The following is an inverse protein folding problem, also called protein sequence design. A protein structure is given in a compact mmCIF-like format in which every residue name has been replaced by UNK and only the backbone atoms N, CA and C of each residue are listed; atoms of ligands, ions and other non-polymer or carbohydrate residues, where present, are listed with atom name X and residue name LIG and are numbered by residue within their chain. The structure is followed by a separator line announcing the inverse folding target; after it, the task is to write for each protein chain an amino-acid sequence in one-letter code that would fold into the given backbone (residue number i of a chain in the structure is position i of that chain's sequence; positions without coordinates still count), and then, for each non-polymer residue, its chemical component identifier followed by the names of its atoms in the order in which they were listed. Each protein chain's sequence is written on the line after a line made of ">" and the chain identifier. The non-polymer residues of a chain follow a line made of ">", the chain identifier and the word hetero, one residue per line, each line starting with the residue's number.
data_IF_694726182980
#
_entry.id   IF_694726182980
#
_cell.length_a   1.000
_cell.length_b   1.000
_cell.length_c   1.000
_cell.angle_alpha   90.00
_cell.angle_beta   90.00
_cell.angle_gamma   90.00
#
_symmetry.space_group_name_H-M   'P 1'
#
loop_
_entity.id
_entity.type
_entity.pdbx_description
1 polymer ?
#
# COMPACT_ATOMS: atom_id res chain seq x y z
N UNK A 1 -12.33 71.09 63.36
CA UNK A 1 -12.56 70.02 62.20
C UNK A 1 -13.00 70.33 61.12
N UNK A 2 -11.89 69.69 60.30
CA UNK A 2 -11.83 70.69 59.09
C UNK A 2 -12.39 69.01 57.79
N UNK A 3 -13.43 69.20 56.76
CA UNK A 3 -13.35 68.27 56.12
C UNK A 3 -13.49 68.23 54.91
N UNK A 4 -12.28 68.25 53.96
CA UNK A 4 -12.18 68.19 52.51
C UNK A 4 -13.12 67.61 52.10
N UNK A 5 -13.54 67.60 51.09
CA UNK A 5 -14.00 67.17 49.77
C UNK A 5 -13.14 67.01 48.41
N UNK A 6 -12.86 65.89 47.97
CA UNK A 6 -11.72 65.91 46.86
C UNK A 6 -12.84 65.35 45.64
N UNK A 7 -13.09 66.16 44.34
CA UNK A 7 -13.71 66.21 43.70
C UNK A 7 -13.01 64.92 42.46
N UNK A 8 -13.90 64.26 42.06
CA UNK A 8 -13.56 63.09 41.25
C UNK A 8 -13.71 63.73 39.83
N UNK A 9 -12.83 63.93 38.80
CA UNK A 9 -12.97 64.15 37.47
C UNK A 9 -12.71 62.66 36.14
N UNK A 10 -13.74 62.24 36.27
CA UNK A 10 -13.86 61.35 35.23
C UNK A 10 -13.42 61.96 33.61
N UNK A 11 -12.40 61.22 33.51
CA UNK A 11 -11.92 61.55 31.94
C UNK A 11 -12.31 60.05 31.26
N UNK A 12 -13.33 60.46 30.35
CA UNK A 12 -14.05 59.45 29.06
C UNK A 12 -12.90 58.96 27.90
N UNK A 13 -11.91 57.91 28.26
CA UNK A 13 -11.29 57.77 27.26
C UNK A 13 -12.10 56.88 25.73
N UNK A 14 -11.82 57.86 24.96
CA UNK A 14 -13.01 56.77 23.66
C UNK A 14 -11.73 55.80 22.95
N UNK A 15 -11.88 54.43 23.19
CA UNK A 15 -10.84 53.82 22.72
C UNK A 15 -11.46 53.21 21.15
N UNK A 16 -11.27 53.64 20.22
CA UNK A 16 -11.27 53.62 19.16
C UNK A 16 -10.67 51.87 18.69
N UNK A 17 -11.66 50.91 18.48
CA UNK A 17 -11.17 49.66 18.45
C UNK A 17 -11.33 49.68 16.93
N UNK A 18 -10.29 49.29 16.09
CA UNK A 18 -10.33 48.74 14.77
C UNK A 18 -9.95 47.63 14.60
N UNK A 19 -11.23 47.33 14.49
CA UNK A 19 -11.50 45.65 13.87
C UNK A 19 -10.99 45.55 12.36
N UNK A 20 -9.52 45.21 12.44
CA UNK A 20 -8.81 44.75 11.27
C UNK A 20 -9.45 43.29 11.24
N UNK A 21 -10.08 43.50 10.03
CA UNK A 21 -10.01 41.80 9.12
C UNK A 21 -8.70 41.13 9.03
N UNK A 22 -8.66 40.16 10.07
CA UNK A 22 -7.39 39.30 9.47
C UNK A 22 -7.73 38.14 8.60
N UNK A 23 -7.63 38.12 7.56
CA UNK A 23 -8.07 37.71 6.38
C UNK A 23 -7.05 36.43 6.92
N UNK A 24 -7.78 35.00 7.11
CA UNK A 24 -6.96 33.91 7.27
C UNK A 24 -6.83 33.35 6.23
N UNK A 25 -5.86 34.04 5.32
CA UNK A 25 -5.05 32.96 4.57
C UNK A 25 -4.38 31.73 5.13
N UNK A 26 -5.12 30.85 5.52
CA UNK A 26 -5.13 29.12 5.67
C UNK A 26 -3.98 29.07 4.22
N UNK A 27 -2.82 29.70 4.78
CA UNK A 27 -1.52 28.51 3.44
C UNK A 27 -1.84 27.19 3.81
N UNK A 28 -2.34 26.41 2.36
CA UNK A 28 -2.28 25.30 2.21
C UNK A 28 -1.04 24.56 2.49
N UNK A 29 -0.53 23.95 4.09
CA UNK A 29 0.56 23.28 3.98
C UNK A 29 0.90 22.12 3.23
N UNK A 30 2.21 22.53 2.81
CA UNK A 30 2.58 21.92 1.86
C UNK A 30 2.69 20.74 2.24
N UNK A 31 2.13 19.52 2.05
CA UNK A 31 1.88 18.53 2.38
C UNK A 31 3.29 17.27 1.42
N UNK A 32 3.89 17.65 1.61
CA UNK A 32 5.21 16.38 0.97
C UNK A 32 5.00 15.32 1.28
N UNK A 33 4.08 14.40 0.96
CA UNK A 33 3.86 13.41 1.13
C UNK A 33 4.65 12.23 0.71
N UNK A 34 5.17 12.27 1.53
CA UNK A 34 6.36 10.90 1.07
C UNK A 34 5.95 9.54 1.52
N UNK A 35 5.45 8.97 0.60
CA UNK A 35 4.87 7.58 0.71
C UNK A 35 5.85 6.66 0.88
N UNK A 36 5.98 5.15 1.65
CA UNK A 36 6.41 4.59 1.89
C UNK A 36 6.57 3.89 0.62
N UNK A 37 7.88 3.37 -0.36
CA UNK A 37 7.83 3.29 -1.57
C UNK A 37 8.51 1.48 -1.31
N UNK A 38 7.70 0.89 -1.44
CA UNK A 38 8.71 -0.70 -1.84
C UNK A 38 8.65 -1.47 -3.16
N UNK A 39 8.57 -2.78 -2.71
CA UNK A 39 8.45 -3.79 -4.36
C UNK A 39 7.76 -5.18 -4.16
N UNK A 40 7.03 -5.31 -4.57
CA UNK A 40 6.37 -6.49 -4.58
C UNK A 40 7.54 -7.59 -5.32
N UNK A 41 7.74 -8.38 -4.62
CA UNK A 41 8.69 -9.97 -4.62
C UNK A 41 8.56 -10.63 -6.17
N UNK A 42 6.81 -10.24 -6.34
CA UNK A 42 6.45 -11.18 -7.68
C UNK A 42 7.54 -10.75 -8.72
N UNK A 43 7.90 -9.05 -8.78
CA UNK A 43 8.78 -8.83 -9.98
C UNK A 43 10.15 -9.51 -10.06
N UNK A 44 10.33 -10.62 -9.26
CA UNK A 44 11.54 -10.85 -8.84
C UNK A 44 11.28 -12.44 -8.67
N UNK A 45 10.66 -13.06 -8.90
CA UNK A 45 9.85 -14.20 -8.89
C UNK A 45 10.57 -15.37 -9.64
N UNK A 46 11.32 -15.04 -10.81
CA UNK A 46 12.44 -15.89 -11.32
C UNK A 46 13.47 -15.65 -10.93
N UNK A 47 13.42 -14.93 -9.66
CA UNK A 47 14.80 -15.79 -8.58
C UNK A 47 14.39 -16.30 -7.09
N UNK A 48 15.74 -16.71 -6.72
CA UNK A 48 15.33 -17.07 -4.94
C UNK A 48 14.84 -15.81 -4.60
N UNK A 49 14.30 -16.14 -3.47
CA UNK A 49 14.02 -14.59 -2.18
C UNK A 49 15.15 -14.09 -1.93
N UNK A 50 15.92 -14.82 -1.60
CA UNK A 50 17.60 -14.14 -1.00
C UNK A 50 18.05 -12.98 -2.45
N UNK A 51 17.76 -13.55 -3.60
CA UNK A 51 18.46 -12.88 -4.47
C UNK A 51 17.49 -11.62 -5.07
N UNK A 52 16.13 -11.96 -4.47
CA UNK A 52 14.94 -11.13 -5.09
C UNK A 52 14.99 -9.68 -3.96
N UNK A 53 15.19 -10.35 -2.70
CA UNK A 53 15.77 -9.13 -1.62
C UNK A 53 17.06 -8.65 -2.07
N UNK A 54 18.29 -9.34 -2.37
CA UNK A 54 19.18 -8.38 -2.99
C UNK A 54 18.86 -6.98 -4.26
N UNK A 55 18.30 -7.56 -5.06
CA UNK A 55 17.33 -6.84 -6.14
C UNK A 55 16.39 -5.53 -5.02
N UNK A 56 15.70 -6.22 -4.29
CA UNK A 56 14.98 -4.58 -3.47
C UNK A 56 15.66 -3.83 -2.74
N UNK A 57 17.28 -4.58 -2.67
CA UNK A 57 18.21 -3.32 -1.48
C UNK A 57 18.49 -2.66 -2.59
N UNK A 58 19.52 -2.82 -3.62
CA UNK A 58 19.84 -2.53 -4.60
C UNK A 58 19.03 -1.29 -5.84
N UNK A 59 17.16 -1.42 -5.48
CA UNK A 59 16.41 -0.58 -5.79
C UNK A 59 16.72 0.44 -4.57
N UNK A 60 17.00 0.62 -3.62
CA UNK A 60 16.65 1.69 -2.74
C UNK A 60 15.14 1.40 -2.00
N UNK A 61 14.89 0.52 -2.09
CA UNK A 61 13.25 0.39 -1.36
C UNK A 61 14.06 0.27 0.37
N UNK A 62 12.57 0.50 1.31
CA UNK A 62 12.44 -0.13 2.43
C UNK A 62 11.69 -0.70 2.80
N UNK A 63 10.66 -1.29 2.14
CA UNK A 63 9.82 -2.62 2.01
C UNK A 63 9.39 -3.30 1.12
N UNK A 64 8.90 -4.09 1.26
CA UNK A 64 8.82 -5.47 0.08
C UNK A 64 7.21 -6.22 0.46
N UNK A 65 6.68 -6.71 -0.44
CA UNK A 65 5.83 -7.85 -0.26
C UNK A 65 6.24 -9.16 -0.88
N UNK A 66 6.17 -9.87 0.40
CA UNK A 66 6.41 -11.16 -0.25
C UNK A 66 5.90 -12.24 -0.90
N UNK A 67 5.37 -13.28 -0.98
CA UNK A 67 4.82 -14.28 -1.92
C UNK A 67 4.74 -15.65 -1.23
N UNK A 68 3.67 -16.43 -0.81
CA UNK A 68 4.06 -17.38 -0.01
C UNK A 68 4.33 -18.74 -1.09
N UNK A 69 4.20 -18.48 -2.02
CA UNK A 69 4.90 -19.21 -3.32
C UNK A 69 6.47 -19.40 -3.90
N UNK A 70 7.07 -18.37 -3.18
CA UNK A 70 8.02 -17.94 -3.09
C UNK A 70 9.06 -18.67 -3.16
N UNK A 71 10.08 -19.16 -3.50
CA UNK A 71 11.13 -20.33 -3.54
C UNK A 71 12.31 -19.39 -2.75
N UNK A 72 12.84 -19.89 -1.47
CA UNK A 72 13.14 -19.18 -0.39
C UNK A 72 15.29 -19.44 -1.03
N UNK A 73 15.61 -20.16 -1.45
CA UNK A 73 16.24 -20.33 -1.71
C UNK A 73 17.74 -21.62 -1.14
N UNK A 74 18.16 -21.66 -1.69
CA UNK A 74 19.66 -22.89 -0.91
C UNK A 74 19.98 -22.81 0.55
N UNK A 75 19.41 -21.31 1.11
CA UNK A 75 19.74 -21.17 2.59
C UNK A 75 18.61 -21.39 3.10
N UNK A 76 17.45 -22.25 2.65
CA UNK A 76 16.15 -22.49 3.29
C UNK A 76 15.95 -23.84 2.63
N UNK A 77 16.87 -24.53 2.32
CA UNK A 77 16.70 -25.70 1.68
C UNK A 77 15.77 -25.79 0.21
N UNK A 78 15.81 -24.56 -0.49
CA UNK A 78 14.76 -24.18 -1.79
C UNK A 78 13.48 -24.45 -1.41
N UNK A 79 12.71 -24.30 -0.03
CA UNK A 79 11.77 -24.20 0.39
C UNK A 79 11.28 -23.76 -0.37
N UNK A 80 9.08 -23.74 -0.37
CA UNK A 80 8.54 -22.25 -0.65
C UNK A 80 8.47 -21.45 0.81
N UNK A 81 8.23 -19.97 0.64
CA UNK A 81 7.71 -19.55 2.06
C UNK A 81 6.43 -19.77 2.54
N UNK A 82 5.59 -20.54 1.83
CA UNK A 82 4.54 -21.75 2.58
C UNK A 82 5.50 -22.36 3.57
N UNK A 83 6.31 -22.84 3.35
CA UNK A 83 6.67 -24.50 3.94
C UNK A 83 7.70 -23.66 5.08
N UNK A 84 8.03 -22.59 5.34
CA UNK A 84 9.25 -22.20 6.41
C UNK A 84 8.53 -22.46 8.37
N UNK A 85 9.39 -23.23 9.00
CA UNK A 85 9.99 -23.56 10.18
C UNK A 85 9.93 -21.92 11.14
N UNK A 86 9.92 -22.11 12.04
CA UNK A 86 9.73 -20.67 13.12
C UNK A 86 11.31 -20.49 13.45
N UNK A 87 12.29 -21.17 12.83
CA UNK A 87 14.02 -21.17 12.47
C UNK A 87 14.02 -20.45 11.16
N UNK A 88 13.66 -20.92 10.45
CA UNK A 88 13.40 -20.51 8.93
C UNK A 88 13.18 -18.62 8.33
N UNK A 89 11.95 -18.71 9.75
CA UNK A 89 11.10 -17.18 9.85
C UNK A 89 12.05 -16.30 11.01
N UNK A 90 12.87 -16.89 11.93
CA UNK A 90 14.08 -16.10 12.62
C UNK A 90 14.85 -15.44 11.45
N UNK A 91 15.23 -16.61 10.96
CA UNK A 91 16.49 -16.47 9.63
C UNK A 91 15.82 -15.18 9.10
N UNK A 92 15.12 -14.92 8.38
CA UNK A 92 14.43 -14.44 7.44
C UNK A 92 14.13 -12.83 7.64
N UNK A 93 14.01 -12.99 9.40
CA UNK A 93 13.85 -11.45 10.02
C UNK A 93 15.65 -11.08 9.57
N UNK A 94 16.52 -11.96 10.31
CA UNK A 94 17.83 -11.25 10.02
C UNK A 94 18.32 -10.70 8.95
N UNK A 95 17.73 -11.62 7.94
CA UNK A 95 18.44 -11.17 6.67
C UNK A 95 17.48 -9.50 6.08
N UNK A 96 16.39 -9.36 6.56
CA UNK A 96 15.59 -8.56 6.45
C UNK A 96 16.21 -7.10 7.52
N UNK A 97 16.70 -7.67 8.39
CA UNK A 97 17.27 -6.34 9.01
C UNK A 97 18.23 -6.09 8.68
N UNK A 98 19.11 -6.61 8.53
CA UNK A 98 20.65 -6.44 8.00
C UNK A 98 20.72 -5.67 6.76
N UNK A 99 19.61 -5.59 6.03
CA UNK A 99 19.13 -4.65 4.84
C UNK A 99 18.47 -3.55 4.80
N UNK A 100 18.07 -3.45 6.02
CA UNK A 100 17.27 -2.43 7.26
C UNK A 100 16.17 -2.83 5.93
N UNK A 101 15.24 -3.14 5.61
CA UNK A 101 14.21 -3.61 4.54
C UNK A 101 13.25 -4.19 5.42
N UNK A 102 12.20 -4.38 5.60
CA UNK A 102 10.75 -4.15 6.54
C UNK A 102 10.07 -5.37 4.67
N UNK A 103 9.12 -6.34 5.07
CA UNK A 103 8.30 -7.40 4.95
C UNK A 103 6.56 -6.57 5.18
N UNK A 104 6.19 -5.85 4.74
CA UNK A 104 4.60 -5.26 5.79
C UNK A 104 3.52 -5.93 5.38
N UNK A 105 3.71 -6.84 4.38
CA UNK A 105 2.41 -8.19 3.69
C UNK A 105 3.44 -9.27 2.96
N UNK A 106 2.50 -10.10 2.75
CA UNK A 106 2.58 -11.11 2.00
C UNK A 106 1.33 -11.73 0.79
N UNK A 107 1.61 -11.94 -0.23
CA UNK A 107 0.63 -12.38 -1.07
C UNK A 107 0.18 -13.97 -0.29
N UNK A 108 -0.98 -14.74 -0.21
CA UNK A 108 -0.93 -15.95 0.34
C UNK A 108 -1.99 -16.51 -0.86
N UNK A 109 -1.37 -17.46 -1.37
CA UNK A 109 -1.97 -18.75 -2.37
C UNK A 109 -1.70 -19.81 -1.94
N UNK A 110 -3.05 -20.64 -2.36
CA UNK A 110 -3.18 -21.72 -1.93
C UNK A 110 -3.50 -22.40 -0.62
N UNK A 111 -3.88 -21.56 0.23
CA UNK A 111 -4.43 -21.69 1.60
C UNK A 111 -5.88 -22.57 1.37
N UNK A 112 -6.24 -23.77 2.03
CA UNK A 112 -7.56 -24.56 1.53
C UNK A 112 -7.97 -24.84 2.89
N UNK A 113 -7.91 -24.67 3.88
CA UNK A 113 -8.18 -24.50 5.23
C UNK A 113 -7.98 -23.22 6.84
N UNK A 114 -8.61 -23.43 7.55
CA UNK A 114 -8.58 -22.59 8.74
C UNK A 114 -6.75 -23.10 9.37
N UNK A 115 -6.70 -23.88 9.26
CA UNK A 115 -4.98 -24.10 9.89
C UNK A 115 -4.32 -23.81 9.03
N UNK A 116 -4.60 -23.39 7.34
CA UNK A 116 -3.14 -23.37 6.36
C UNK A 116 -3.49 -21.67 6.97
N UNK A 117 -4.30 -21.31 7.31
CA UNK A 117 -4.73 -19.94 7.21
C UNK A 117 -3.62 -18.88 8.77
N UNK A 118 -3.93 -19.81 9.75
CA UNK A 118 -3.53 -19.78 11.04
C UNK A 118 -2.19 -19.78 11.20
N UNK A 119 -1.71 -20.78 10.68
CA UNK A 119 0.30 -20.57 9.81
C UNK A 119 0.95 -19.18 9.01
N UNK A 120 -0.47 -18.76 7.85
CA UNK A 120 0.32 -17.38 7.31
C UNK A 120 -0.21 -15.90 8.38
N UNK A 121 -0.77 -16.29 9.37
CA UNK A 121 -1.37 -14.82 10.39
C UNK A 121 -0.81 -15.22 11.50
N UNK A 122 0.46 -16.44 12.27
CA UNK A 122 1.30 -16.59 12.89
C UNK A 122 2.64 -15.95 12.49
N UNK A 123 2.76 -16.35 10.97
CA UNK A 123 3.87 -16.01 10.67
C UNK A 123 3.66 -14.12 10.24
N UNK A 124 2.95 -13.79 9.84
CA UNK A 124 2.46 -12.27 9.42
C UNK A 124 2.45 -11.73 11.21
N UNK A 125 1.83 -12.01 12.26
CA UNK A 125 2.34 -11.60 13.38
C UNK A 125 4.19 -11.49 13.86
N UNK A 126 4.38 -12.99 13.68
CA UNK A 126 6.18 -13.25 13.74
C UNK A 126 7.10 -12.42 13.24
N UNK A 127 6.84 -11.89 11.81
CA UNK A 127 7.38 -11.18 10.87
C UNK A 127 6.81 -9.19 11.49
N UNK A 128 6.19 -9.31 11.77
CA UNK A 128 5.10 -7.64 12.34
C UNK A 128 4.66 -7.37 11.12
N UNK A 129 4.06 -7.95 9.95
CA UNK A 129 2.85 -7.30 9.16
C UNK A 129 1.89 -6.89 9.40
N UNK A 130 1.96 -5.94 8.80
CA UNK A 130 0.48 -5.09 8.70
C UNK A 130 -0.99 -5.84 8.02
N UNK A 131 -0.94 -6.27 6.55
CA UNK A 131 -1.71 -7.00 6.30
C UNK A 131 -1.29 -8.73 5.45
N UNK A 132 -2.24 -9.36 5.51
CA UNK A 132 -2.36 -10.58 4.42
C UNK A 132 -2.54 -9.84 3.20
N UNK A 133 -2.10 -10.30 1.80
CA UNK A 133 -2.60 -9.84 0.57
C UNK A 133 -3.57 -11.11 -0.09
N UNK A 134 -4.61 -11.38 -0.28
CA UNK A 134 -5.01 -12.44 -0.62
C UNK A 134 -5.90 -12.19 -1.67
N UNK A 135 -6.80 -13.66 -2.60
CA UNK A 135 -7.87 -13.49 -3.26
C UNK A 135 -8.93 -14.59 -2.33
N UNK A 136 -9.37 -14.36 -1.82
CA UNK A 136 -10.09 -15.36 -0.83
C UNK A 136 -11.62 -15.95 -1.64
N UNK A 137 -12.08 -17.46 -1.77
CA UNK A 137 -13.29 -17.72 -1.95
C UNK A 137 -14.42 -17.26 -0.99
N UNK A 138 -15.51 -16.63 -0.95
CA UNK A 138 -16.95 -16.44 -0.67
C UNK A 138 -16.75 -17.40 0.96
N UNK A 139 -16.80 -18.31 0.93
CA UNK A 139 -17.12 -19.59 2.04
C UNK A 139 -15.88 -19.32 2.85
N UNK A 140 -14.94 -19.01 2.88
CA UNK A 140 -13.87 -18.52 3.52
C UNK A 140 -13.94 -17.17 4.05
N UNK A 141 -15.12 -16.23 3.65
CA UNK A 141 -14.60 -14.26 4.44
C UNK A 141 -14.96 -14.44 5.81
N UNK A 142 -16.11 -15.32 6.62
CA UNK A 142 -16.59 -15.26 7.49
C UNK A 142 -15.05 -15.53 8.50
N UNK A 143 -14.23 -16.71 8.16
CA UNK A 143 -13.45 -17.35 9.05
C UNK A 143 -12.21 -16.19 9.08
N UNK A 144 -11.60 -15.69 7.97
CA UNK A 144 -10.68 -14.84 7.58
C UNK A 144 -11.21 -13.63 8.36
N UNK A 145 -12.35 -13.32 8.43
CA UNK A 145 -12.60 -11.85 8.86
C UNK A 145 -11.94 -12.21 10.80
N UNK A 146 -12.71 -12.91 11.10
CA UNK A 146 -12.35 -13.68 12.54
C UNK A 146 -11.13 -14.15 13.25
N UNK A 147 -10.05 -14.50 12.11
CA UNK A 147 -8.64 -14.38 12.18
C UNK A 147 -8.39 -13.35 11.93
N UNK A 148 -8.33 -12.64 11.51
CA UNK A 148 -7.60 -10.81 10.88
C UNK A 148 -7.94 -10.59 12.40
N UNK A 149 -9.74 -10.53 12.79
CA UNK A 149 -9.59 -9.81 14.14
C UNK A 149 -8.88 -10.59 15.71
N UNK A 150 -8.52 -11.44 15.67
CA UNK A 150 -7.90 -12.34 16.44
C UNK A 150 -6.23 -11.69 16.36
N UNK A 151 -5.81 -12.04 15.43
CA UNK A 151 -3.95 -11.57 14.72
C UNK A 151 -4.42 -10.14 15.14
N UNK A 152 -5.28 -9.33 14.57
CA UNK A 152 -4.82 -7.94 14.27
C UNK A 152 -4.33 -7.36 13.00
N UNK A 153 -4.22 -8.16 11.99
CA UNK A 153 -3.18 -8.41 11.04
C UNK A 153 -4.68 -7.94 9.63
N UNK A 154 -4.83 -7.09 9.28
CA UNK A 154 -6.00 -7.37 8.43
C UNK A 154 -5.83 -8.43 6.75
N UNK A 155 -6.71 -8.61 6.32
CA UNK A 155 -7.11 -9.01 4.94
C UNK A 155 -6.79 -8.25 3.85
N UNK A 156 -6.00 -7.55 2.95
CA UNK A 156 -6.22 -7.02 1.94
C UNK A 156 -6.59 -7.82 0.69
N UNK A 157 -7.52 -7.35 0.20
CA UNK A 157 -7.96 -8.10 -1.35
C UNK A 157 -7.64 -7.81 -2.07
N UNK A 158 -6.88 -8.77 -2.76
CA UNK A 158 -5.92 -8.31 -4.65
C UNK A 158 -7.12 -8.44 -5.77
N UNK A 159 -6.88 -7.67 -7.04
CA UNK A 159 -7.55 -7.78 -7.74
C UNK A 159 -6.65 -8.47 -9.25
N UNK A 160 -7.34 -8.84 -10.18
CA UNK A 160 -6.73 -9.36 -11.01
C UNK A 160 -7.80 -8.92 -12.37
N UNK A 161 -7.25 -8.93 -13.46
CA UNK A 161 -8.14 -8.40 -14.28
C UNK A 161 -9.41 -9.25 -14.45
N UNK A 162 -10.56 -8.52 -15.60
CA UNK A 162 -11.72 -9.25 -15.72
C UNK A 162 -11.71 -10.68 -16.25
N UNK A 163 -12.36 -11.45 -15.88
CA UNK A 163 -12.11 -13.16 -16.20
C UNK A 163 -11.25 -13.65 -15.45
N UNK A 164 -10.16 -13.09 -15.30
CA UNK A 164 -8.97 -13.46 -14.30
C UNK A 164 -8.87 -14.01 -12.93
N UNK A 165 -10.37 -12.93 -12.14
CA UNK A 165 -10.73 -13.39 -10.74
C UNK A 165 -11.98 -12.67 -10.49
N UNK A 166 -12.44 -13.55 -9.27
CA UNK A 166 -13.39 -12.67 -8.88
C UNK A 166 -13.65 -11.36 -8.75
N UNK A 167 -12.75 -10.82 -7.99
CA UNK A 167 -12.24 -9.50 -7.77
C UNK A 167 -11.62 -8.80 -8.60
N UNK A 168 -12.17 -8.85 -10.04
CA UNK A 168 -11.64 -7.10 -10.75
C UNK A 168 -12.53 -6.30 -11.14
N UNK A 169 -13.59 -6.30 -10.20
CA UNK A 169 -14.47 -4.27 -10.06
C UNK A 169 -14.00 -4.32 -8.35
N UNK A 170 -13.89 -3.04 -8.65
CA UNK A 170 -14.33 -2.54 -6.95
C UNK A 170 -15.10 -2.75 -6.32
N UNK A 171 -16.45 -3.46 -6.91
CA UNK A 171 -17.80 -3.56 -6.51
C UNK A 171 -17.98 -4.99 -5.18
N UNK A 172 -17.13 -5.57 -6.04
CA UNK A 172 -16.85 -6.97 -5.79
C UNK A 172 -16.01 -7.33 -4.41
N UNK A 173 -14.64 -6.16 -4.16
CA UNK A 173 -14.38 -5.99 -3.31
C UNK A 173 -14.87 -5.43 -1.63
N UNK A 174 -15.78 -4.63 -2.05
CA UNK A 174 -16.86 -3.77 -1.71
C UNK A 174 -18.01 -4.80 -0.64
N UNK A 175 -18.48 -6.02 -1.64
CA UNK A 175 -19.20 -6.71 -1.30
C UNK A 175 -18.21 -7.64 -0.25
N UNK A 176 -17.33 -7.94 -0.35
CA UNK A 176 -16.63 -8.85 0.53
C UNK A 176 -16.14 -7.95 1.58
N UNK A 177 -15.94 -6.73 1.56
CA UNK A 177 -15.54 -6.11 3.20
C UNK A 177 -17.21 -5.60 3.70
N UNK A 178 -17.97 -5.73 3.53
CA UNK A 178 -19.14 -5.25 3.91
C UNK A 178 -19.76 -5.57 5.32
N UNK A 179 -19.40 -7.08 5.53
CA UNK A 179 -19.91 -7.65 7.09
C UNK A 179 -18.61 -8.28 7.75
N UNK A 180 -17.04 -7.49 7.22
CA UNK A 180 -15.64 -7.78 7.18
C UNK A 180 -15.21 -6.47 7.83
N UNK A 181 -15.07 -6.15 8.55
CA UNK A 181 -14.47 -4.80 9.18
C UNK A 181 -13.30 -4.98 9.00
N UNK A 182 -11.78 -6.19 9.18
CA UNK A 182 -10.75 -6.47 8.84
C UNK A 182 -10.51 -6.37 7.64
N UNK A 183 -11.15 -6.66 6.09
CA UNK A 183 -10.68 -6.74 4.87
C UNK A 183 -10.44 -5.19 4.84
N UNK A 184 -9.63 -4.99 3.66
CA UNK A 184 -9.01 -3.65 2.55
C UNK A 184 -9.26 -4.25 1.12
N UNK A 185 -8.26 -3.17 0.55
CA UNK A 185 -7.87 -3.44 -0.63
C UNK A 185 -6.39 -3.59 -0.48
N UNK A 186 -5.44 -4.65 -1.30
CA UNK A 186 -3.85 -4.26 -2.34
C UNK A 186 -4.99 -3.64 -3.53
N UNK A 187 -4.81 -2.94 -4.02
CA UNK A 187 -5.35 -1.80 -5.00
C UNK A 187 -4.31 -1.96 -6.66
N UNK A 188 -4.46 -2.89 -7.01
CA UNK A 188 -3.97 -3.55 -8.42
C UNK A 188 -4.25 -2.31 -9.45
N UNK A 189 -3.29 -1.20 -9.81
CA UNK A 189 -3.87 -0.23 -11.10
C UNK A 189 -4.10 -1.10 -12.24
N UNK A 190 -2.69 -1.72 -12.46
CA UNK A 190 -2.39 -2.39 -13.64
C UNK A 190 -3.76 -3.45 -14.20
N UNK A 191 -4.18 -3.90 -13.05
CA UNK A 191 -5.52 -4.70 -13.47
C UNK A 191 -6.73 -4.46 -13.91
N UNK A 192 -6.99 -3.22 -12.81
CA UNK A 192 -7.91 -2.16 -12.86
C UNK A 192 -7.89 -1.60 -14.41
N UNK A 193 -6.78 -1.18 -14.86
CA UNK A 193 -7.06 -0.62 -16.54
C UNK A 193 -6.80 -2.00 -17.52
N UNK A 194 -6.50 -3.11 -17.18
CA UNK A 194 -6.48 -4.00 -18.44
C UNK A 194 -7.99 -4.38 -17.99
N UNK A 195 -8.90 -4.33 -17.03
CA UNK A 195 -10.58 -4.65 -17.17
C UNK A 195 -11.10 -3.66 -17.45
N UNK A 196 -10.84 -2.35 -18.09
CA UNK A 196 -11.11 -1.25 -18.64
C UNK A 196 -11.52 -0.50 -17.81
N UNK A 197 -10.99 -0.46 -16.23
CA UNK A 197 -11.79 0.53 -15.53
C UNK A 197 -10.30 2.19 -15.22
N UNK A 198 -10.93 2.81 -14.78
CA UNK A 198 -9.76 4.06 -14.38
C UNK A 198 -9.46 3.88 -13.21
N UNK A 199 -7.96 3.68 -12.81
CA UNK A 199 -7.79 3.28 -11.38
C UNK A 199 -7.88 4.58 -10.25
N UNK A 200 -7.83 5.38 -10.67
CA UNK A 200 -8.33 7.29 -10.04
C UNK A 200 -9.87 6.92 -9.50
N UNK A 201 -10.71 6.73 -10.17
CA UNK A 201 -11.85 6.48 -9.93
C UNK A 201 -11.99 5.11 -9.33
N UNK A 202 -11.49 4.09 -9.39
CA UNK A 202 -11.43 2.88 -8.66
C UNK A 202 -11.26 3.22 -6.84
N UNK A 203 -10.10 3.93 -7.13
CA UNK A 203 -9.29 4.44 -5.46
C UNK A 203 -10.04 5.14 -4.89
N UNK A 204 -10.92 5.77 -5.46
CA UNK A 204 -11.51 7.24 -5.42
C UNK A 204 -13.17 5.98 -4.32
N UNK A 205 -13.82 5.18 -5.51
CA UNK A 205 -14.40 4.26 -4.81
C UNK A 205 -14.38 3.71 -3.49
N UNK A 206 -12.86 2.80 -3.10
CA UNK A 206 -12.28 2.31 -2.27
C UNK A 206 -11.86 3.39 -0.83
N UNK A 207 -12.20 4.07 -0.81
CA UNK A 207 -11.82 5.55 0.07
C UNK A 207 -11.79 5.01 1.31
N UNK A 208 -10.51 5.16 2.15
CA UNK A 208 -10.64 4.60 3.24
C UNK A 208 -10.48 2.84 3.50
N UNK A 209 -10.17 2.33 2.64
CA UNK A 209 -10.22 0.73 2.45
C UNK A 209 -9.13 0.16 2.02
N UNK A 210 -8.18 1.56 1.89
CA UNK A 210 -6.91 1.31 0.59
C UNK A 210 -5.57 1.04 2.20
N UNK A 211 -5.23 -0.65 1.53
CA UNK A 211 -4.39 -1.10 2.87
C UNK A 211 -2.53 -0.89 1.88
N UNK A 212 -2.84 -1.40 0.68
CA UNK A 212 -1.52 -0.85 0.07
C UNK A 212 -1.84 -0.69 -1.34
N UNK A 213 -0.67 -0.80 -2.72
CA UNK A 213 -1.22 -0.09 -3.90
C UNK A 213 0.07 -1.37 -4.32
N UNK A 214 -0.64 -1.81 -5.65
CA UNK A 214 0.53 -2.40 -6.55
C UNK A 214 0.84 -1.41 -7.97
N UNK A 215 1.82 -0.80 -7.59
CA UNK A 215 2.28 0.23 -8.82
C UNK A 215 2.61 -0.49 -10.22
N UNK A 216 1.84 -0.53 -10.66
CA UNK A 216 1.91 -1.61 -12.44
C UNK A 216 1.01 -0.78 -13.79
N UNK A 217 2.53 -0.36 -14.64
CA UNK A 217 2.10 0.11 -16.13
C UNK A 217 1.69 -1.36 -16.93
N UNK A 218 0.78 -0.53 -17.95
CA UNK A 218 0.28 -1.98 -18.75
C UNK A 218 0.35 -0.81 -20.62
N UNK A 219 0.68 -1.40 -21.96
CA UNK A 219 0.51 -1.57 -23.07
C UNK A 219 -0.65 -0.98 -23.52
N UNK A 220 -1.72 -1.07 -22.84
CA UNK A 220 -3.13 -0.93 -23.38
C UNK A 220 -4.29 -1.28 -22.56
N UNK A 221 -5.09 -0.25 -22.82
CA UNK A 221 -6.42 -0.20 -21.48
C UNK A 221 -7.19 -1.55 -22.27
N UNK A 222 -8.21 -2.05 -21.34
CA UNK A 222 -9.23 -2.95 -21.51
C UNK A 222 -9.31 -4.23 -22.53
N UNK A 223 -7.31 -4.53 -21.92
CA UNK A 223 -7.15 -5.45 -22.15
C UNK A 223 -6.74 -6.74 -21.30
N UNK A 224 -7.57 -7.62 -21.05
CA UNK A 224 -7.19 -8.44 -19.70
C UNK A 224 -5.78 -9.13 -19.99
N UNK A 225 -5.07 -9.21 -21.13
CA UNK A 225 -3.99 -10.03 -21.37
C UNK A 225 -2.92 -8.93 -21.95
N UNK A 226 -2.65 -8.07 -21.55
CA UNK A 226 -2.28 -6.79 -22.16
C UNK A 226 -1.09 -6.68 -20.81
N UNK A 227 0.24 -6.52 -21.57
CA UNK A 227 1.41 -6.74 -21.33
C UNK A 227 1.63 -5.44 -20.14
N UNK A 228 2.63 -6.15 -18.98
CA UNK A 228 3.16 -4.81 -18.75
C UNK A 228 4.05 -3.86 -19.16
N UNK A 229 4.10 -3.38 -19.11
CA UNK A 229 5.81 -1.88 -19.52
C UNK A 229 6.10 -1.06 -18.36
N UNK A 230 7.30 -0.74 -18.57
CA UNK A 230 8.26 0.24 -17.88
C UNK A 230 7.08 1.12 -17.14
N UNK A 231 6.87 1.42 -15.87
CA UNK A 231 6.23 2.21 -15.27
C UNK A 231 6.29 4.01 -15.78
N UNK A 232 5.37 4.02 -16.55
CA UNK A 232 5.46 6.06 -17.20
C UNK A 232 5.55 5.63 -18.43
N UNK A 233 5.30 4.48 -19.15
CA UNK A 233 5.68 4.24 -20.96
C UNK A 233 4.52 3.87 -20.70
N UNK A 234 3.50 3.00 -20.54
CA UNK A 234 2.42 2.74 -20.49
C UNK A 234 1.13 3.62 -20.56
N UNK A 235 0.00 3.16 -20.46
CA UNK A 235 -1.60 4.06 -20.61
C UNK A 235 -2.01 4.79 -19.24
N UNK A 236 -1.39 4.24 -18.08
CA UNK A 236 -1.61 4.69 -16.80
C UNK A 236 -1.48 6.11 -16.89
N UNK A 237 -2.72 6.61 -15.84
CA UNK A 237 -2.58 8.45 -15.59
C UNK A 237 -2.04 8.26 -14.23
N UNK A 238 -0.90 8.18 -14.10
CA UNK A 238 -0.03 8.23 -12.61
C UNK A 238 -0.31 9.66 -11.94
N UNK A 239 -0.43 11.00 -12.64
CA UNK A 239 -0.68 12.27 -11.80
C UNK A 239 -2.38 11.91 -11.22
N UNK A 240 -3.30 11.63 -12.16
CA UNK A 240 -4.41 11.43 -11.45
C UNK A 240 -4.33 10.53 -10.33
N UNK A 241 -3.99 9.73 -10.62
CA UNK A 241 -3.78 8.40 -9.09
C UNK A 241 -3.25 9.14 -7.91
N UNK A 242 -1.92 10.30 -7.88
CA UNK A 242 -1.12 10.94 -7.14
C UNK A 242 -1.91 11.69 -6.19
N UNK A 243 -2.80 12.60 -7.46
CA UNK A 243 -3.68 13.40 -6.67
C UNK A 243 -4.98 12.68 -5.63
N UNK A 244 -5.76 11.87 -6.25
CA UNK A 244 -6.30 10.90 -5.25
C UNK A 244 -5.98 10.20 -4.09
N UNK A 245 -4.93 9.69 -4.02
CA UNK A 245 -4.19 9.14 -2.76
C UNK A 245 -3.75 10.06 -1.83
N UNK A 246 -3.19 11.06 -2.65
CA UNK A 246 -3.33 12.80 -1.73
C UNK A 246 -4.25 12.88 -1.19
N UNK A 247 -5.37 13.21 -1.95
CA UNK A 247 -6.72 13.82 -1.27
C UNK A 247 -7.32 12.75 -0.24
N UNK A 248 -7.34 11.28 -0.05
CA UNK A 248 -7.49 10.22 0.31
C UNK A 248 -6.45 10.37 1.63
N UNK A 249 -5.62 10.98 1.69
CA UNK A 249 -4.39 11.12 3.09
C UNK A 249 -3.57 9.65 3.16
N UNK A 250 -3.45 8.84 1.93
CA UNK A 250 -3.33 7.40 2.23
C UNK A 250 -1.73 7.14 2.82
N UNK A 251 -1.96 6.58 3.75
CA UNK A 251 -0.50 6.12 4.42
C UNK A 251 -0.24 4.64 4.34
N UNK A 252 -0.47 3.94 3.56
CA UNK A 252 0.34 2.63 2.98
C UNK A 252 1.67 2.54 2.31
N UNK A 253 1.83 1.37 2.48
CA UNK A 253 2.76 0.63 1.09
C UNK A 253 2.08 1.52 -0.35
N UNK A 254 3.41 2.03 -1.23
CA UNK A 254 3.17 1.58 -2.38
C UNK A 254 4.24 0.97 -3.26
N UNK A 255 3.97 -0.82 -3.31
CA UNK A 255 4.70 -1.61 -4.16
C UNK A 255 5.39 -1.17 -5.51
N UNK A 256 6.25 -1.19 -6.00
CA UNK A 256 6.43 -1.06 -7.56
C UNK A 256 6.38 -2.63 -8.09
N UNK A 257 5.44 -2.86 -8.63
CA UNK A 257 5.23 -4.40 -9.50
C UNK A 257 5.42 -4.30 -11.20
N UNK A 258 6.69 -4.95 -11.27
CA UNK A 258 6.93 -4.89 -13.07
C UNK A 258 7.18 -6.48 -13.44
N UNK A 259 6.54 -6.79 -14.06
CA UNK A 259 6.26 -8.14 -14.83
C UNK A 259 7.17 -8.31 -16.20
N UNK A 260 7.28 -7.22 -16.63
CA UNK A 260 7.91 -7.22 -17.75
C UNK A 260 9.37 -7.71 -17.70
N UNK A 261 9.96 -8.26 -18.80
CA UNK A 261 11.40 -8.50 -18.43
C UNK A 261 11.90 -9.21 -17.36
N UNK A 262 11.21 -10.00 -16.69
CA UNK A 262 11.40 -10.80 -15.09
C UNK A 262 12.41 -11.15 -14.92
N UNK A 263 13.39 -12.20 -16.01
CA UNK A 263 14.89 -12.06 -16.14
C UNK A 263 15.86 -11.21 -15.69
N UNK A 264 15.66 -10.24 -16.17
CA UNK A 264 16.54 -8.94 -15.81
C UNK A 264 15.66 -7.83 -16.09
N UNK A 265 14.57 -7.33 -15.07
CA UNK A 265 13.49 -6.24 -14.67
C UNK A 265 14.33 -5.05 -13.82
N UNK A 266 15.51 -5.30 -13.19
CA UNK A 266 15.83 -4.47 -12.06
C UNK A 266 15.86 -3.14 -12.35
N UNK A 267 16.73 -2.66 -13.61
CA UNK A 267 16.77 -1.38 -13.80
C UNK A 267 15.34 -0.74 -14.24
N UNK A 268 14.36 -1.54 -14.80
CA UNK A 268 12.91 -1.26 -14.94
C UNK A 268 11.93 -0.62 -13.67
N UNK A 269 12.18 -1.50 -12.64
CA UNK A 269 11.94 -1.10 -11.47
C UNK A 269 12.46 -0.27 -10.64
N UNK A 270 13.83 0.09 -10.97
CA UNK A 270 14.30 1.73 -10.51
C UNK A 270 14.25 2.49 -10.76
N UNK A 271 13.76 2.15 -12.77
CA UNK A 271 13.39 3.61 -13.28
C UNK A 271 11.51 3.92 -12.98
N UNK A 272 11.01 2.85 -12.55
CA UNK A 272 9.29 3.16 -12.49
C UNK A 272 9.34 3.88 -11.15
N UNK A 273 9.92 3.03 -10.40
CA UNK A 273 10.67 3.85 -8.93
C UNK A 273 10.17 5.48 -9.06
N UNK A 274 11.47 5.43 -9.42
CA UNK A 274 12.25 7.48 -9.53
C UNK A 274 11.25 7.98 -10.11
N UNK A 275 10.23 7.84 -11.77
CA UNK A 275 9.52 7.96 -12.28
C UNK A 275 8.04 8.60 -11.47
N UNK A 276 7.67 7.50 -10.39
CA UNK A 276 6.73 7.91 -9.73
C UNK A 276 6.82 9.14 -8.43
N UNK A 277 8.35 9.05 -7.71
CA UNK A 277 8.66 9.45 -7.00
C UNK A 277 8.73 11.08 -7.54
N UNK A 278 9.72 11.07 -8.65
CA UNK A 278 9.38 12.40 -9.52
C UNK A 278 8.33 12.98 -9.37
N UNK A 279 6.83 12.64 -10.03
CA UNK A 279 5.51 12.49 -10.22
C UNK A 279 5.18 13.57 -8.89
N UNK A 280 5.55 12.56 -7.86
CA UNK A 280 4.71 12.90 -6.36
C UNK A 280 5.31 14.28 -5.96
N UNK A 281 6.87 14.81 -6.14
CA UNK A 281 7.51 15.67 -5.73
C UNK A 281 7.26 16.71 -6.88
N UNK A 282 6.76 17.32 -7.84
CA UNK A 282 6.18 17.72 -8.63
C UNK A 282 4.85 18.44 -8.85
N UNK A 283 4.04 17.88 -7.68
CA UNK A 283 2.30 18.09 -7.67
C UNK A 283 2.77 18.92 -6.46
N UNK A 284 3.36 19.46 -6.18
CA UNK A 284 3.42 20.58 -4.97
C UNK A 284 3.55 22.15 -5.08
#
# INVERSE_FOLDING_TARGET
>A
MITFKSSLWYLCLFAVSFIGCAENSKKAQDQNTEWNMGVALYSFNRFSFADALDKADSAGVSYVEGFSFHNMGKEFNDKTMAAMTDEDISKLKEMLSAKKIEMQSMYVSGAKNEADWKYYFEMAKAMNMQHLVAEPEKESWDMLDSLAGVYKIKIAIHEHAKGKSQYWHPDSVIAAMKDHPNFGVCADLGHWERSGLNPAESLKKLEGNILGVHLKDIHETNNPDANDVIIGKGVINFPAIIDELKRQHFKGVIHVECEHKMENNLAEVIAGKKYFEGLNNKVN
#
